data_IF_638909650857
#
_entry.id   IF_638909650857
#
_cell.length_a   1.000
_cell.length_b   1.000
_cell.length_c   1.000
_cell.angle_alpha   90.00
_cell.angle_beta   90.00
_cell.angle_gamma   90.00
#
_symmetry.space_group_name_H-M   'P 1'
#
loop_
_entity.id
_entity.type
_entity.pdbx_description
1 polymer ?
#
# COMPACT_ATOMS: atom_id res chain seq x y z
N UNK A 1 -0.05 -0.81 33.17
CA UNK A 1 0.63 -1.48 31.53
C UNK A 1 -0.22 -3.15 31.81
N UNK A 2 -0.75 -3.50 30.92
CA UNK A 2 -0.89 -4.96 31.15
C UNK A 2 0.28 -5.68 30.55
N UNK A 3 0.43 -6.91 31.32
CA UNK A 3 1.92 -7.72 31.15
C UNK A 3 1.18 -9.19 31.17
N UNK A 4 2.43 -9.66 30.14
CA UNK A 4 1.98 -11.11 30.20
C UNK A 4 3.52 -11.80 30.29
N UNK A 5 3.44 -13.31 30.95
CA UNK A 5 4.35 -13.97 31.27
C UNK A 5 4.81 -14.97 29.66
N UNK A 6 5.34 -15.17 29.26
CA UNK A 6 6.20 -16.36 28.64
C UNK A 6 7.15 -16.89 29.13
N UNK A 7 6.50 -18.35 29.11
CA UNK A 7 7.66 -19.36 29.52
C UNK A 7 8.58 -19.79 28.12
N UNK A 8 9.66 -19.29 28.44
CA UNK A 8 10.13 -19.46 26.59
C UNK A 8 11.44 -21.05 27.47
N UNK A 9 11.58 -21.54 26.34
CA UNK A 9 12.50 -22.75 26.24
C UNK A 9 13.39 -22.60 25.16
N UNK A 10 14.92 -22.69 26.16
CA UNK A 10 16.29 -22.96 25.05
C UNK A 10 17.02 -23.40 25.79
N UNK A 11 17.82 -24.91 24.95
CA UNK A 11 18.50 -26.03 25.45
C UNK A 11 18.22 -27.04 26.47
N UNK A 12 16.74 -26.91 26.59
CA UNK A 12 16.22 -28.14 27.34
C UNK A 12 16.37 -27.10 29.07
N UNK A 13 16.03 -25.77 28.73
CA UNK A 13 15.61 -24.77 30.01
C UNK A 13 14.87 -23.95 29.83
N UNK A 14 13.87 -23.94 30.84
CA UNK A 14 12.72 -23.10 31.03
C UNK A 14 13.03 -21.75 31.57
N UNK A 15 12.55 -20.14 30.97
CA UNK A 15 12.62 -19.65 31.65
C UNK A 15 11.28 -18.36 31.90
N UNK A 16 10.57 -18.17 32.62
CA UNK A 16 9.39 -17.09 32.05
C UNK A 16 10.16 -15.43 32.88
N UNK A 17 9.79 -14.88 31.12
CA UNK A 17 9.71 -13.66 30.82
C UNK A 17 8.63 -12.91 30.99
N UNK A 18 8.79 -11.99 32.05
CA UNK A 18 7.35 -10.31 32.12
C UNK A 18 7.81 -10.00 31.27
N UNK A 19 6.74 -9.65 29.91
CA UNK A 19 6.97 -8.87 29.09
C UNK A 19 5.50 -7.67 29.54
N UNK A 20 6.14 -6.00 29.24
CA UNK A 20 4.78 -4.93 29.48
C UNK A 20 4.29 -5.29 28.06
N UNK A 21 2.98 -5.65 27.79
CA UNK A 21 2.59 -4.81 25.95
C UNK A 21 2.23 -3.23 26.52
N UNK A 22 3.26 -2.74 24.91
CA UNK A 22 2.86 -1.62 24.59
C UNK A 22 2.32 -1.35 23.24
N UNK A 23 1.84 -0.50 22.99
CA UNK A 23 1.26 -0.29 21.26
C UNK A 23 2.40 -0.13 20.72
N UNK A 24 3.03 -0.96 19.83
CA UNK A 24 4.30 -1.03 18.92
C UNK A 24 3.95 -0.58 17.13
N UNK A 25 4.39 0.47 16.93
CA UNK A 25 3.90 1.30 15.56
C UNK A 25 4.75 0.31 14.44
N UNK A 26 4.27 -0.37 13.54
CA UNK A 26 5.05 -1.05 13.01
C UNK A 26 5.75 -0.01 11.58
N UNK A 27 6.63 0.43 11.12
CA UNK A 27 7.21 0.95 10.03
C UNK A 27 6.91 0.38 9.12
N UNK A 28 5.50 0.58 8.08
CA UNK A 28 5.47 0.61 6.82
C UNK A 28 6.09 1.29 5.62
N UNK A 29 6.69 2.65 5.94
CA UNK A 29 6.91 3.27 4.91
C UNK A 29 7.89 3.48 5.53
N UNK A 30 8.81 4.03 3.93
CA UNK A 30 10.68 3.81 4.02
C UNK A 30 10.88 4.81 3.52
N UNK A 31 11.42 6.17 3.37
CA UNK A 31 11.96 7.22 2.51
C UNK A 31 13.45 7.20 2.47
N UNK A 32 13.91 7.78 0.73
CA UNK A 32 15.11 8.19 1.46
C UNK A 32 14.98 9.07 0.00
N UNK A 33 16.23 10.01 -0.39
CA UNK A 33 16.35 10.75 -1.18
C UNK A 33 17.90 9.68 -2.41
N UNK A 34 17.40 9.47 -3.22
CA UNK A 34 18.12 8.57 -4.18
C UNK A 34 19.39 9.38 -4.69
N UNK A 35 19.19 10.89 -5.30
CA UNK A 35 19.75 11.94 -5.34
C UNK A 35 19.52 12.93 -5.04
N UNK A 36 19.99 14.34 -5.28
CA UNK A 36 19.70 15.40 -4.72
C UNK A 36 18.30 16.19 -5.28
N UNK A 37 17.64 15.32 -5.49
CA UNK A 37 16.19 15.82 -6.58
C UNK A 37 15.38 14.70 -6.45
N UNK A 38 15.72 13.26 -6.66
CA UNK A 38 14.72 12.06 -6.64
C UNK A 38 14.44 11.32 -5.27
N UNK A 39 13.24 12.28 -4.64
CA UNK A 39 12.65 10.96 -3.46
C UNK A 39 11.95 9.79 -3.51
N UNK A 40 12.58 8.86 -2.95
CA UNK A 40 11.68 6.84 -3.07
C UNK A 40 11.03 7.43 -1.71
N UNK A 41 10.16 6.38 -1.81
CA UNK A 41 9.42 6.33 -0.75
C UNK A 41 8.51 4.84 -1.32
N UNK A 42 9.10 3.62 -0.24
CA UNK A 42 8.47 2.57 0.04
C UNK A 42 7.42 1.94 0.69
N UNK A 43 6.44 1.93 0.48
CA UNK A 43 5.03 1.29 0.94
C UNK A 43 4.99 -0.19 1.28
N UNK A 44 5.12 -0.54 1.97
CA UNK A 44 5.43 -2.06 1.68
C UNK A 44 3.96 -3.14 2.69
N UNK A 45 3.57 -2.35 2.72
CA UNK A 45 1.55 -2.75 3.26
C UNK A 45 1.10 -1.07 3.82
N UNK A 46 -0.62 -1.59 3.76
CA UNK A 46 -1.30 -0.44 3.97
C UNK A 46 -2.27 -0.67 5.36
N UNK A 47 -1.38 0.11 6.15
CA UNK A 47 -1.87 -0.32 7.85
C UNK A 47 -2.37 1.00 8.08
N UNK A 48 -3.36 0.98 9.55
CA UNK A 48 -4.01 2.16 9.97
C UNK A 48 -2.85 3.51 9.91
N UNK A 49 -1.14 3.18 10.08
CA UNK A 49 -0.33 4.26 10.40
C UNK A 49 0.24 4.60 9.02
N UNK A 50 -0.01 3.75 7.66
CA UNK A 50 0.50 4.26 6.34
C UNK A 50 0.38 6.09 6.05
N UNK A 51 -0.99 6.35 5.83
CA UNK A 51 -0.91 7.51 5.78
C UNK A 51 -0.50 8.69 6.31
N UNK A 52 -0.38 8.55 7.51
CA UNK A 52 0.73 9.75 8.43
C UNK A 52 2.27 9.06 8.22
N UNK A 53 2.80 8.19 7.90
CA UNK A 53 3.72 7.82 7.96
C UNK A 53 4.09 8.08 6.32
N UNK A 54 3.62 8.17 5.54
CA UNK A 54 3.86 8.71 4.48
C UNK A 54 3.52 10.40 4.05
N UNK A 55 2.79 10.56 4.70
CA UNK A 55 3.00 11.78 4.55
C UNK A 55 4.08 12.99 5.55
N UNK A 56 4.56 12.19 6.68
CA UNK A 56 5.64 12.71 7.41
C UNK A 56 6.99 12.43 6.27
N UNK A 57 7.03 11.38 5.54
CA UNK A 57 8.01 10.93 4.52
C UNK A 57 8.22 12.15 3.53
N UNK A 58 6.73 11.83 2.86
CA UNK A 58 6.94 12.75 1.83
C UNK A 58 7.10 14.39 2.34
N UNK A 59 6.75 14.89 3.71
CA UNK A 59 7.00 16.34 3.84
C UNK A 59 8.94 16.38 3.92
N UNK A 60 9.49 15.47 4.60
CA UNK A 60 11.26 15.42 4.82
C UNK A 60 11.80 15.28 3.51
N UNK A 61 11.46 14.70 2.50
CA UNK A 61 11.79 14.79 1.45
C UNK A 61 11.59 16.23 0.70
N UNK A 62 10.82 17.00 0.31
CA UNK A 62 9.72 17.85 0.12
C UNK A 62 10.81 19.24 0.80
N UNK A 63 10.86 19.08 1.88
CA UNK A 63 12.09 19.88 3.00
C UNK A 63 13.33 20.02 2.20
N UNK A 64 14.07 18.90 1.40
CA UNK A 64 15.09 18.55 0.95
C UNK A 64 15.13 19.09 -0.18
N UNK A 65 13.93 19.71 -1.09
CA UNK A 65 14.59 20.14 -2.03
C UNK A 65 13.64 19.09 -3.41
N UNK A 66 12.95 17.36 -3.02
CA UNK A 66 12.75 16.73 -4.20
C UNK A 66 11.99 17.52 -4.98
N UNK A 67 12.26 16.92 -6.41
CA UNK A 67 11.56 17.52 -7.71
C UNK A 67 10.80 16.41 -8.26
N UNK A 68 10.66 15.42 -8.18
CA UNK A 68 10.34 13.83 -8.81
C UNK A 68 10.27 13.00 -7.03
N UNK A 69 9.37 12.46 -7.26
CA UNK A 69 8.99 11.41 -6.40
C UNK A 69 9.05 9.88 -7.32
N UNK A 70 9.44 8.90 -6.47
CA UNK A 70 9.13 7.52 -7.26
C UNK A 70 8.35 6.84 -5.49
N UNK A 71 7.00 6.40 -6.00
CA UNK A 71 6.93 5.39 -5.08
C UNK A 71 6.67 3.96 -5.62
N UNK A 72 7.61 3.05 -4.18
CA UNK A 72 7.92 2.03 -4.76
C UNK A 72 6.87 0.78 -4.19
N UNK A 73 5.85 0.15 -4.87
CA UNK A 73 4.69 -0.64 -4.18
C UNK A 73 5.11 -1.71 -4.51
N UNK A 74 6.20 -2.71 -5.22
CA UNK A 74 6.62 -4.33 -5.71
C UNK A 74 6.86 -4.85 -4.16
N UNK A 75 6.12 -6.08 -4.19
CA UNK A 75 6.05 -6.95 -2.90
C UNK A 75 4.97 -6.30 -2.18
N UNK A 76 4.34 -5.41 -2.25
CA UNK A 76 3.08 -4.64 -1.34
C UNK A 76 1.90 -5.48 -1.58
N UNK A 77 0.99 -6.41 -0.53
CA UNK A 77 -0.18 -7.35 -0.42
C UNK A 77 -1.03 -6.71 -0.47
N UNK A 78 -1.05 -5.37 -0.46
CA UNK A 78 -2.68 -4.21 0.02
C UNK A 78 -2.24 -3.96 1.28
N UNK A 79 -3.53 -4.14 1.93
CA UNK A 79 -4.43 -3.88 3.21
C UNK A 79 -5.14 -3.25 3.29
N UNK A 80 -5.31 -2.19 4.44
CA UNK A 80 -6.76 -1.58 4.75
C UNK A 80 -7.24 -0.65 3.32
N UNK A 81 -8.26 -0.70 3.04
CA UNK A 81 -9.39 0.44 1.98
C UNK A 81 -9.20 1.82 2.52
N UNK A 82 -9.32 1.84 3.14
CA UNK A 82 -9.29 3.49 4.30
C UNK A 82 -7.62 3.60 4.62
N UNK A 83 -6.53 3.05 4.58
CA UNK A 83 -5.02 3.61 4.58
C UNK A 83 -5.19 4.06 3.18
N UNK A 84 -5.01 3.31 2.17
CA UNK A 84 -5.05 3.79 0.34
C UNK A 84 -5.47 5.24 0.43
N UNK A 85 -7.09 5.06 0.89
CA UNK A 85 -7.59 6.31 0.62
C UNK A 85 -7.01 7.56 1.01
N UNK A 86 -6.95 7.41 2.39
CA UNK A 86 -6.18 8.14 3.20
C UNK A 86 -4.79 8.65 3.02
N UNK A 87 -3.81 7.95 2.05
CA UNK A 87 -2.90 8.03 1.62
C UNK A 87 -2.85 8.93 -0.10
N UNK A 88 -3.96 8.32 -0.71
CA UNK A 88 -3.91 8.97 -2.10
C UNK A 88 -4.49 10.51 -1.92
N UNK A 89 -5.19 11.04 -0.93
CA UNK A 89 -5.98 11.97 -0.67
C UNK A 89 -4.79 13.29 -0.56
N UNK A 90 -3.39 12.77 -0.23
CA UNK A 90 -2.51 13.15 -0.23
C UNK A 90 -1.70 13.90 -1.39
N UNK A 91 -1.68 13.14 -2.65
CA UNK A 91 -1.22 13.43 -3.87
C UNK A 91 -2.20 13.63 -5.28
N UNK A 92 -3.22 12.93 -4.83
CA UNK A 92 -4.31 13.28 -6.00
C UNK A 92 -4.97 14.16 -6.10
N UNK A 93 -5.59 14.87 -7.35
CA UNK A 93 -6.56 15.82 -7.33
C UNK A 93 -8.13 15.61 -7.04
N UNK A 94 -8.91 16.49 -6.90
CA UNK A 94 -9.89 16.12 -6.53
C UNK A 94 -10.86 15.00 -8.08
N UNK A 95 -11.27 14.27 -7.37
CA UNK A 95 -11.92 12.76 -7.99
C UNK A 95 -12.41 11.80 -7.40
N UNK A 96 -12.79 10.45 -8.07
CA UNK A 96 -12.72 9.36 -7.72
C UNK A 96 -11.43 8.81 -6.98
N UNK A 97 -11.34 7.84 -6.04
CA UNK A 97 -10.26 7.11 -6.04
C UNK A 97 -10.55 6.00 -6.54
N UNK A 98 -11.38 5.14 -6.08
CA UNK A 98 -12.72 3.78 -6.21
C UNK A 98 -13.32 3.73 -5.86
N UNK A 99 -13.91 2.86 -6.76
CA UNK A 99 -15.59 2.57 -5.98
C UNK A 99 -15.54 0.75 -5.94
N UNK A 100 -16.52 0.74 -4.56
CA UNK A 100 -16.81 -0.57 -4.46
C UNK A 100 -18.82 -1.08 -5.39
N UNK A 101 -18.65 -2.47 -5.37
CA UNK A 101 -20.15 -2.86 -5.90
C UNK A 101 -20.18 -4.16 -5.62
N UNK A 102 -21.50 -3.96 -4.67
CA UNK A 102 -21.73 -5.82 -4.20
C UNK A 102 -23.10 -6.12 -5.51
N UNK A 103 -23.21 -7.23 -4.88
CA UNK A 103 -23.87 -8.72 -5.81
C UNK A 103 -25.37 -7.52 -6.35
N UNK A 104 -25.93 -6.80 -5.23
CA UNK A 104 -26.87 -6.31 -5.83
C UNK A 104 -27.03 -4.83 -6.88
N UNK A 105 -25.56 -4.53 -7.17
CA UNK A 105 -25.42 -3.71 -7.66
C UNK A 105 -25.64 -2.45 -6.93
N UNK A 106 -25.49 -2.16 -5.49
CA UNK A 106 -25.30 -0.56 -5.02
C UNK A 106 -23.12 -0.49 -4.47
N UNK A 107 -23.12 0.38 -5.07
CA UNK A 107 -22.04 0.95 -5.25
C UNK A 107 -21.65 2.21 -3.92
N UNK A 108 -20.31 1.87 -3.47
CA UNK A 108 -19.89 2.67 -2.65
C UNK A 108 -18.85 3.28 -2.88
N UNK A 109 -18.53 4.57 -2.97
CA UNK A 109 -17.40 5.66 -3.83
C UNK A 109 -16.71 5.87 -2.23
N UNK A 110 -15.27 6.13 -2.74
CA UNK A 110 -14.35 6.84 -2.44
C UNK A 110 -13.66 7.94 -3.16
N UNK A 111 -13.66 8.98 -2.65
CA UNK A 111 -13.41 10.34 -3.30
C UNK A 111 -12.36 11.00 -2.74
N UNK A 112 -11.31 11.70 -3.60
CA UNK A 112 -10.63 12.42 -2.76
C UNK A 112 -10.86 13.75 -3.24
N UNK A 113 -10.65 15.14 -2.24
CA UNK A 113 -10.94 16.18 -2.20
C UNK A 113 -9.95 17.20 -3.00
N UNK A 114 -8.66 16.85 -3.33
CA UNK A 114 -7.62 17.48 -4.20
C UNK A 114 -6.94 18.88 -3.54
N UNK A 115 -7.10 18.96 -2.12
CA UNK A 115 -6.90 19.65 -1.09
C UNK A 115 -5.00 20.02 -1.39
N UNK A 116 -4.50 18.76 -2.27
CA UNK A 116 -2.68 19.03 -1.88
C UNK A 116 -2.24 18.23 -3.10
N UNK A 117 -3.01 17.96 -4.60
CA UNK A 117 -2.35 17.64 -5.66
C UNK A 117 -0.73 17.51 -6.04
N UNK A 118 -0.36 16.65 -6.23
CA UNK A 118 1.35 16.20 -6.44
C UNK A 118 1.58 17.22 -8.03
N UNK A 119 2.50 18.02 -7.76
CA UNK A 119 2.45 18.61 -8.78
C UNK A 119 4.12 18.53 -9.38
N UNK A 120 4.63 17.63 -8.97
CA UNK A 120 6.11 17.05 -9.35
C UNK A 120 5.82 15.71 -9.76
N UNK A 121 6.62 15.49 -11.01
CA UNK A 121 6.44 13.77 -11.68
C UNK A 121 6.51 13.11 -10.63
N UNK A 122 5.61 11.97 -11.00
CA UNK A 122 5.56 10.83 -9.89
C UNK A 122 5.53 9.58 -10.61
N UNK A 123 6.41 8.95 -10.22
CA UNK A 123 6.64 7.17 -11.08
C UNK A 123 6.13 6.37 -9.56
N UNK A 124 5.33 5.30 -10.00
CA UNK A 124 4.80 4.36 -9.23
C UNK A 124 5.12 2.82 -9.75
N UNK A 125 6.24 1.97 -9.02
CA UNK A 125 7.03 1.05 -9.20
C UNK A 125 5.80 -0.38 -8.72
N UNK A 126 5.69 -1.53 -9.42
CA UNK A 126 4.55 -1.98 -9.98
C UNK A 126 5.25 -3.20 -9.84
N UNK A 127 5.04 -4.81 -9.36
CA UNK A 127 5.27 -6.00 -9.66
C UNK A 127 3.95 -7.02 -9.22
N UNK A 128 4.14 -8.04 -9.91
CA UNK A 128 2.98 -9.56 -10.00
C UNK A 128 2.45 -9.41 -8.43
N UNK A 129 3.53 -8.88 -7.35
CA UNK A 129 3.17 -9.29 -5.78
C UNK A 129 2.22 -7.62 -5.32
N UNK A 130 2.47 -7.20 -6.27
CA UNK A 130 1.68 -5.65 -6.17
C UNK A 130 -0.13 -5.79 -6.37
N UNK A 131 -0.75 -6.20 -4.82
CA UNK A 131 -1.71 -6.97 -5.19
C UNK A 131 -2.76 -5.75 -4.05
N UNK A 132 -3.97 -5.60 -4.60
CA UNK A 132 -5.51 -5.14 -3.45
C UNK A 132 -5.59 -3.73 -3.61
N UNK A 133 -5.08 -3.14 -2.53
CA UNK A 133 -4.80 -1.59 -1.79
C UNK A 133 -3.76 -0.99 -2.54
N UNK A 134 -2.60 -2.15 -2.98
CA UNK A 134 -1.52 -1.70 -3.91
C UNK A 134 -1.89 -0.91 -5.63
N UNK A 135 -2.95 -1.92 -5.88
CA UNK A 135 -3.70 -2.12 -6.99
C UNK A 135 -4.83 -1.28 -7.42
N UNK A 136 -5.22 -0.29 -6.18
CA UNK A 136 -5.93 0.94 -5.85
C UNK A 136 -5.20 1.89 -6.05
N UNK A 137 -4.18 2.09 -5.42
CA UNK A 137 -3.36 3.31 -5.41
C UNK A 137 -2.84 3.05 -6.91
N UNK A 138 -2.49 2.18 -7.36
CA UNK A 138 -1.75 2.33 -8.95
C UNK A 138 -2.96 2.48 -9.42
N UNK A 139 -4.17 2.06 -9.56
CA UNK A 139 -5.22 2.27 -10.68
C UNK A 139 -5.74 3.83 -10.57
N UNK A 140 -5.48 4.44 -9.09
CA UNK A 140 -6.06 5.27 -9.20
C UNK A 140 -4.83 6.51 -9.76
N UNK A 141 -3.91 6.53 -9.84
CA UNK A 141 -2.84 7.37 -10.24
C UNK A 141 -2.66 7.12 -11.78
N UNK A 142 -2.60 5.92 -12.42
CA UNK A 142 -3.27 5.96 -14.04
C UNK A 142 -3.96 6.36 -14.33
N UNK A 143 -5.49 6.45 -13.87
CA UNK A 143 -6.87 6.88 -13.82
C UNK A 143 -6.74 8.35 -14.27
N UNK A 144 -6.35 8.56 -12.67
CA UNK A 144 -6.04 10.56 -12.89
C UNK A 144 -4.86 11.20 -13.68
N UNK A 145 -4.08 10.25 -14.49
CA UNK A 145 -2.98 11.07 -15.32
C UNK A 145 -1.64 11.65 -14.78
N UNK A 146 -1.72 11.31 -13.13
CA UNK A 146 -0.60 12.40 -12.23
C UNK A 146 0.63 11.89 -11.83
N UNK A 147 0.96 10.21 -12.31
CA UNK A 147 1.88 9.37 -12.49
C UNK A 147 2.20 7.82 -13.77
N UNK A 148 3.18 7.74 -13.78
CA UNK A 148 3.72 7.10 -14.60
C UNK A 148 3.91 5.46 -14.29
N UNK A 149 3.35 4.22 -14.07
CA UNK A 149 3.57 3.08 -13.62
C UNK A 149 4.51 2.63 -14.33
N UNK A 150 5.31 1.70 -13.88
CA UNK A 150 6.64 0.88 -14.33
C UNK A 150 6.73 -0.13 -13.51
N UNK A 151 7.27 -0.87 -14.34
CA UNK A 151 7.35 -2.79 -13.88
C UNK A 151 6.58 -3.44 -14.17
N UNK A 152 5.83 -4.61 -13.68
CA UNK A 152 5.29 -5.90 -14.35
C UNK A 152 3.82 -5.56 -13.92
N UNK A 153 2.91 -6.39 -14.97
CA UNK A 153 1.43 -6.37 -14.42
C UNK A 153 1.56 -6.90 -12.79
N UNK A 154 0.30 -5.97 -12.35
CA UNK A 154 -0.22 -6.38 -11.06
C UNK A 154 -0.77 -7.62 -10.79
N UNK A 155 -0.78 -7.83 -9.12
CA UNK A 155 -1.82 -9.23 -8.95
C UNK A 155 -2.94 -9.57 -9.42
N UNK A 156 -3.80 -8.51 -9.65
CA UNK A 156 -5.31 -8.83 -9.96
C UNK A 156 -6.28 -9.22 -8.60
N UNK A 157 -6.61 -8.51 -7.53
CA UNK A 157 -6.84 -9.05 -6.82
C UNK A 157 -7.80 -7.82 -6.31
N UNK A 158 -9.23 -7.85 -7.20
CA UNK A 158 -10.23 -7.08 -7.18
C UNK A 158 -11.59 -7.11 -6.42
N UNK A 159 -11.35 -7.88 -5.36
CA UNK A 159 -12.05 -7.94 -4.68
C UNK A 159 -12.27 -7.66 -3.12
N UNK A 160 -13.22 -7.52 -2.35
CA UNK A 160 -13.41 -6.73 -0.72
C UNK A 160 -13.69 -8.05 -0.14
N UNK A 161 -13.27 -8.35 1.03
CA UNK A 161 -13.40 -9.75 1.53
C UNK A 161 -13.39 -8.95 2.80
N UNK A 162 -15.00 -9.20 3.99
CA UNK A 162 -15.04 -9.31 5.13
C UNK A 162 -15.61 -10.71 6.16
N UNK A 163 -14.74 -10.59 7.44
CA UNK A 163 -15.16 -11.65 8.10
C UNK A 163 -16.15 -11.36 9.25
N UNK A 164 -16.93 -12.27 9.28
CA UNK A 164 -18.07 -12.45 10.46
C UNK A 164 -18.00 -12.94 10.95
N UNK A 165 -18.26 -12.78 12.14
CA UNK A 165 -18.05 -13.58 13.43
C UNK A 165 -19.12 -14.60 13.41
N UNK A 166 -19.25 -15.83 14.26
CA UNK A 166 -20.50 -16.99 14.43
C UNK A 166 -20.68 -16.97 15.38
N UNK A 167 -20.35 -16.17 16.69
CA UNK A 167 -20.87 -16.31 17.99
C UNK A 167 -20.40 -17.23 18.94
N UNK A 168 -19.87 -18.15 18.47
CA UNK A 168 -18.99 -19.56 18.91
C UNK A 168 -17.45 -19.23 19.05
N UNK A 169 -17.17 -18.16 18.65
CA UNK A 169 -15.32 -18.10 18.51
C UNK A 169 -15.10 -18.20 17.00
N UNK A 170 -15.85 -18.70 16.22
CA UNK A 170 -15.52 -19.37 15.12
C UNK A 170 -16.03 -17.66 13.85
N UNK A 171 -15.34 -17.63 12.77
CA UNK A 171 -15.75 -16.85 11.98
C UNK A 171 -15.55 -17.06 9.98
N UNK A 172 -16.55 -16.48 9.22
CA UNK A 172 -16.29 -17.18 7.98
C UNK A 172 -15.88 -15.80 7.20
N UNK A 173 -14.84 -16.08 6.26
CA UNK A 173 -14.73 -14.57 5.76
C UNK A 173 -15.03 -14.67 3.99
N UNK A 174 -15.56 -13.88 3.75
CA UNK A 174 -16.91 -13.93 2.55
C UNK A 174 -16.43 -12.58 1.61
N UNK A 175 -16.13 -12.73 0.34
CA UNK A 175 -16.06 -11.61 -0.41
C UNK A 175 -17.49 -11.03 -0.34
N UNK A 176 -17.56 -10.07 -0.22
CA UNK A 176 -19.13 -8.99 -0.30
C UNK A 176 -19.13 -8.06 -1.56
N UNK A 177 -18.21 -7.43 -2.28
CA UNK A 177 -17.98 -6.61 -3.15
C UNK A 177 -16.85 -6.79 -4.52
N UNK A 178 -16.75 -6.50 -5.48
CA UNK A 178 -15.92 -5.95 -6.34
C UNK A 178 -15.44 -4.71 -5.94
N UNK A 179 -14.10 -4.32 -6.30
CA UNK A 179 -13.92 -2.98 -6.65
C UNK A 179 -13.51 -2.84 -8.22
N UNK A 180 -13.40 -1.43 -8.16
CA UNK A 180 -13.10 -0.70 -9.83
C UNK A 180 -12.27 0.20 -9.27
N UNK A 181 -11.58 0.76 -10.58
CA UNK A 181 -10.78 1.56 -10.43
C UNK A 181 -11.63 3.36 -11.14
N UNK A 182 -11.35 3.99 -11.10
CA UNK A 182 -11.90 5.20 -11.17
C UNK A 182 -12.32 5.39 -12.76
N UNK A 183 -11.73 4.84 -13.54
CA UNK A 183 -12.65 4.49 -15.06
C UNK A 183 -13.32 3.51 -15.24
N UNK A 184 -13.88 2.71 -14.27
CA UNK A 184 -14.51 2.03 -14.10
C UNK A 184 -13.93 0.10 -14.34
N UNK A 185 -12.55 -0.11 -14.11
CA UNK A 185 -11.85 -1.09 -14.63
C UNK A 185 -11.95 -2.11 -13.19
N UNK A 186 -12.49 -2.92 -13.52
CA UNK A 186 -12.55 -4.67 -12.48
C UNK A 186 -11.18 -5.40 -12.72
N UNK A 187 -10.35 -5.02 -11.71
CA UNK A 187 -8.95 -5.48 -12.13
C UNK A 187 -8.88 -6.96 -11.67
N UNK A 188 -10.29 -8.03 -11.29
CA UNK A 188 -9.92 -8.96 -10.73
C UNK A 188 -9.49 -10.52 -11.81
N UNK A 189 -8.49 -10.83 -11.59
CA UNK A 189 -8.14 -11.86 -12.40
C UNK A 189 -6.96 -11.33 -13.56
N UNK A 190 -7.05 -9.69 -13.82
CA UNK A 190 -6.16 -9.09 -14.86
C UNK A 190 -5.44 -8.43 -14.35
N UNK A 191 -4.99 -8.02 -13.02
CA UNK A 191 -4.19 -6.89 -12.69
C UNK A 191 -4.59 -5.42 -13.17
N UNK A 192 -3.49 -4.22 -13.03
CA UNK A 192 -3.37 -3.31 -13.80
C UNK A 192 -1.62 -3.42 -14.42
N UNK A 193 -1.74 -3.22 -16.09
CA UNK A 193 -0.90 -3.15 -16.87
C UNK A 193 0.07 -2.05 -16.53
N UNK A 194 1.36 -1.71 -16.23
CA UNK A 194 2.16 -0.84 -16.21
C UNK A 194 1.41 0.12 -17.29
N UNK A 195 2.62 1.36 -17.52
CA UNK A 195 2.47 2.08 -18.77
C UNK A 195 4.05 1.97 -19.26
N UNK A 196 4.64 1.78 -18.27
CA UNK A 196 5.87 0.81 -18.70
C UNK A 196 6.57 0.00 -18.03
N UNK A 197 6.79 -1.05 -19.18
CA UNK A 197 7.05 -2.63 -19.05
C UNK A 197 8.66 -2.54 -18.61
N UNK A 198 8.75 -2.84 -17.53
CA UNK A 198 10.17 -3.38 -17.41
C UNK A 198 10.32 -4.58 -15.97
N UNK A 199 11.17 -5.53 -16.48
CA UNK A 199 11.17 -6.67 -15.72
C UNK A 199 12.49 -6.18 -14.54
N UNK A 200 12.52 -6.97 -13.68
CA UNK A 200 13.77 -7.66 -12.67
C UNK A 200 15.02 -7.53 -13.52
N UNK A 201 15.88 -7.15 -13.53
CA UNK A 201 17.41 -7.30 -14.29
C UNK A 201 17.78 -8.50 -13.57
N UNK A 202 18.42 -9.52 -14.30
CA UNK A 202 18.71 -10.83 -14.30
C UNK A 202 20.00 -11.06 -12.95
N UNK A 203 20.48 -9.86 -12.57
CA UNK A 203 21.31 -9.69 -12.03
C UNK A 203 21.05 -8.53 -10.57
N UNK A 204 19.92 -8.42 -10.63
CA UNK A 204 19.04 -8.03 -9.51
C UNK A 204 19.63 -8.03 -8.26
N UNK A 205 20.08 -9.18 -7.63
CA UNK A 205 20.55 -9.38 -6.24
C UNK A 205 22.09 -9.01 -6.52
N UNK A 206 22.68 -8.33 -6.96
CA UNK A 206 23.62 -7.65 -6.96
C UNK A 206 23.28 -6.17 -6.31
N UNK A 207 22.07 -6.05 -6.77
CA UNK A 207 21.39 -4.61 -5.88
C UNK A 207 20.65 -4.92 -4.55
N UNK A 208 20.03 -5.50 -4.58
CA UNK A 208 20.05 -6.22 -2.68
C UNK A 208 20.53 -5.59 -1.98
N UNK A 209 21.84 -5.13 -1.79
CA UNK A 209 22.58 -5.12 -0.25
C UNK A 209 22.02 -3.55 -0.49
N UNK A 210 21.28 -3.08 0.99
CA UNK A 210 20.66 -1.65 1.53
C UNK A 210 21.72 -0.70 2.07
N UNK A 211 23.08 -1.63 2.18
CA UNK A 211 24.16 -0.85 3.16
C UNK A 211 25.25 -0.55 1.45
N UNK A 212 24.82 -0.70 0.34
CA UNK A 212 26.06 -0.36 -0.37
C UNK A 212 25.40 1.08 -1.30
#
# INVERSE_FOLDING_TARGET
KKQVVLTVERDGTTADITVSLEKVEVTVVKSRMLDDSLGYIQITEFTDGTSEQFKKAYSELNEQGMKGLLVDLRENPGGLLTAVCDTLEQILPKGMIVYTEDKSGHRTEHTCKGKTPIDIPLVVLVNENSASAAEIFSGAVKDHGVGTLVGTTTFGKGIVQQTFSLGDGSAVKLTTSRYYTPNGVNIQGTGITPDVESDWPENAEEFTNPNQ
#
